data_IF_267748902839
#
_entry.id   IF_267748902839
#
_cell.length_a   1.000
_cell.length_b   1.000
_cell.length_c   1.000
_cell.angle_alpha   90.00
_cell.angle_beta   90.00
_cell.angle_gamma   90.00
#
_symmetry.space_group_name_H-M   'P 1'
#
loop_
_entity.id
_entity.type
_entity.pdbx_description
1 polymer ?
#
# COMPACT_ATOMS: atom_id res chain seq x y z
N UNK A 1 44.45 22.75 -19.95
CA UNK A 1 42.66 22.02 -19.45
C UNK A 1 41.97 20.62 -20.10
N UNK A 2 42.26 20.59 -21.69
CA UNK A 2 41.96 18.83 -21.53
C UNK A 2 42.82 17.59 -21.11
N UNK A 3 43.78 17.76 -20.60
CA UNK A 3 44.35 16.71 -20.48
C UNK A 3 43.79 16.06 -18.24
N UNK A 4 43.58 17.51 -18.14
CA UNK A 4 43.34 17.22 -16.39
C UNK A 4 41.56 16.51 -16.38
N UNK A 5 40.88 16.55 -17.87
CA UNK A 5 39.64 15.67 -17.55
C UNK A 5 39.80 14.49 -17.87
N UNK A 6 40.60 13.92 -18.64
CA UNK A 6 41.02 12.65 -18.87
C UNK A 6 41.35 11.53 -17.87
N UNK A 7 42.31 12.59 -17.62
CA UNK A 7 42.30 11.16 -15.89
C UNK A 7 41.10 11.16 -14.54
N UNK A 8 40.44 12.28 -14.95
CA UNK A 8 39.38 12.17 -13.77
C UNK A 8 38.04 10.85 -14.45
N UNK A 9 38.43 10.86 -15.21
CA UNK A 9 37.42 9.39 -16.04
C UNK A 9 37.70 7.99 -15.50
N UNK A 10 39.41 8.40 -16.04
CA UNK A 10 40.05 7.17 -15.42
C UNK A 10 40.12 6.82 -13.88
N UNK A 11 39.83 7.74 -13.06
CA UNK A 11 39.96 7.43 -11.84
C UNK A 11 38.53 6.74 -11.16
N UNK A 12 37.65 7.57 -11.82
CA UNK A 12 36.28 7.07 -11.59
C UNK A 12 35.62 5.58 -12.25
N UNK A 13 36.31 5.17 -13.41
CA UNK A 13 36.27 4.01 -13.73
C UNK A 13 37.26 2.89 -12.76
N UNK A 14 37.98 3.00 -12.34
CA UNK A 14 38.70 1.94 -11.19
C UNK A 14 38.20 1.96 -9.38
N UNK A 15 37.78 3.02 -9.25
CA UNK A 15 37.10 3.19 -8.39
C UNK A 15 35.71 2.08 -7.85
N UNK A 16 35.63 1.03 -8.70
CA UNK A 16 34.47 -0.32 -8.47
C UNK A 16 34.19 -0.26 -7.06
N UNK A 17 33.52 0.45 -6.45
CA UNK A 17 32.77 0.11 -5.48
C UNK A 17 31.47 -0.70 -6.00
N UNK A 18 32.16 -1.77 -5.94
CA UNK A 18 30.58 -3.43 -5.98
C UNK A 18 29.48 -2.45 -5.13
N UNK A 19 28.70 -1.50 -5.67
CA UNK A 19 27.17 -1.73 -5.40
C UNK A 19 26.48 -3.24 -6.29
N UNK A 20 26.38 -3.81 -4.75
CA UNK A 20 25.34 -4.87 -5.08
C UNK A 20 23.87 -4.42 -5.09
N UNK A 21 23.83 -3.91 -6.41
CA UNK A 21 22.51 -3.80 -6.96
C UNK A 21 21.94 -5.13 -7.03
N UNK A 22 20.70 -5.08 -6.49
CA UNK A 22 19.82 -6.55 -6.05
C UNK A 22 20.21 -6.69 -7.64
N UNK A 23 19.97 -8.03 -8.08
CA UNK A 23 20.27 -8.55 -9.25
C UNK A 23 18.53 -8.04 -9.69
N UNK A 24 18.24 -7.44 -10.81
CA UNK A 24 16.75 -7.26 -10.85
C UNK A 24 16.23 -8.66 -10.76
N UNK A 25 15.36 -9.18 -10.36
CA UNK A 25 14.71 -10.41 -10.44
C UNK A 25 14.17 -10.25 -12.13
N UNK A 26 14.52 -11.45 -12.87
CA UNK A 26 14.01 -11.48 -14.26
C UNK A 26 12.43 -11.08 -14.67
N UNK A 27 12.10 -10.21 -13.85
CA UNK A 27 10.54 -9.97 -14.33
C UNK A 27 10.38 -9.99 -15.79
N UNK A 28 9.61 -11.07 -16.34
CA UNK A 28 9.02 -10.97 -17.86
C UNK A 28 8.58 -10.00 -18.39
N UNK A 29 9.48 -9.83 -19.27
CA UNK A 29 9.11 -8.40 -19.66
C UNK A 29 8.14 -8.37 -20.56
N UNK A 30 6.91 -9.03 -20.66
CA UNK A 30 5.65 -9.27 -20.84
C UNK A 30 4.92 -8.28 -20.00
N UNK A 31 5.03 -8.00 -19.07
CA UNK A 31 3.42 -7.39 -18.05
C UNK A 31 4.22 -6.05 -17.58
N UNK A 32 5.10 -5.65 -17.54
CA UNK A 32 6.13 -4.49 -16.97
C UNK A 32 5.13 -3.44 -18.04
N UNK A 33 4.70 -3.52 -19.50
CA UNK A 33 3.98 -2.32 -20.67
C UNK A 33 2.37 -2.17 -19.79
N UNK A 34 1.67 -3.67 -19.27
CA UNK A 34 0.65 -3.14 -19.19
C UNK A 34 0.50 -2.54 -17.46
N UNK A 35 1.46 -2.79 -16.44
CA UNK A 35 1.54 -2.05 -15.36
C UNK A 35 1.76 -0.71 -15.78
N UNK A 36 3.15 -0.29 -16.60
CA UNK A 36 3.09 0.91 -16.73
C UNK A 36 2.10 1.73 -17.16
N UNK A 37 0.82 1.49 -18.37
CA UNK A 37 -0.23 1.63 -18.94
C UNK A 37 -1.29 1.99 -17.67
N UNK A 38 -1.39 0.48 -16.66
CA UNK A 38 -2.55 0.58 -15.44
C UNK A 38 -2.23 1.98 -14.60
N UNK A 39 -0.56 1.83 -13.88
CA UNK A 39 -0.47 3.25 -13.34
C UNK A 39 -0.68 4.26 -13.85
N UNK A 40 0.14 4.71 -15.34
CA UNK A 40 -0.33 5.72 -16.63
C UNK A 40 -2.09 6.06 -16.38
N UNK A 41 -2.76 5.24 -16.40
CA UNK A 41 -4.50 5.63 -16.54
C UNK A 41 -4.83 5.47 -14.62
N UNK A 42 -4.32 4.93 -13.96
CA UNK A 42 -4.41 5.06 -12.54
C UNK A 42 -3.76 6.91 -12.35
N UNK A 43 -3.11 7.63 -12.44
CA UNK A 43 -2.31 8.91 -12.27
C UNK A 43 -3.01 10.17 -13.22
N UNK A 44 -3.43 9.80 -14.51
CA UNK A 44 -4.42 10.45 -15.80
C UNK A 44 -5.97 10.03 -15.26
N UNK A 45 -6.25 9.88 -14.45
CA UNK A 45 -7.80 10.10 -13.63
C UNK A 45 -7.79 10.77 -13.06
N UNK A 46 -6.63 11.59 -11.78
CA UNK A 46 -6.78 12.28 -11.29
C UNK A 46 -7.14 13.64 -11.74
N UNK A 47 -8.30 14.16 -11.05
CA UNK A 47 -9.13 14.77 -11.23
C UNK A 47 -10.05 15.12 -12.79
N UNK A 48 -10.20 13.70 -13.30
CA UNK A 48 -10.96 13.49 -14.48
C UNK A 48 -12.51 13.18 -13.90
N UNK A 49 -13.17 13.60 -14.78
CA UNK A 49 -14.90 13.22 -13.97
C UNK A 49 -15.19 11.59 -14.41
N UNK A 50 -16.45 11.71 -13.08
CA UNK A 50 -16.24 10.49 -13.34
C UNK A 50 -17.77 9.65 -14.16
N UNK A 51 -18.23 9.02 -14.97
CA UNK A 51 -19.37 8.33 -15.48
C UNK A 51 -20.47 8.72 -14.52
N UNK A 52 -21.44 8.86 -14.84
CA UNK A 52 -22.66 8.65 -13.95
C UNK A 52 -23.23 7.16 -13.54
N UNK A 53 -22.47 6.71 -14.35
CA UNK A 53 -23.56 5.25 -13.78
C UNK A 53 -22.15 4.65 -12.90
N UNK A 54 -20.91 4.86 -12.80
CA UNK A 54 -20.08 4.54 -11.74
C UNK A 54 -20.08 5.56 -10.38
N UNK A 55 -20.19 6.54 -10.72
CA UNK A 55 -20.95 7.63 -9.67
C UNK A 55 -21.75 6.69 -8.61
N UNK A 56 -23.18 6.97 -9.55
CA UNK A 56 -24.22 5.92 -9.01
C UNK A 56 -23.85 4.72 -8.37
N UNK A 57 -22.82 3.93 -9.04
CA UNK A 57 -23.06 2.70 -8.10
C UNK A 57 -22.06 2.83 -6.97
N UNK A 58 -20.92 3.66 -6.85
CA UNK A 58 -20.41 3.99 -5.28
C UNK A 58 -21.54 4.12 -4.63
N UNK A 59 -22.60 5.48 -4.58
CA UNK A 59 -22.68 5.94 -3.93
C UNK A 59 -24.41 5.26 -3.29
N UNK A 60 -24.98 4.24 -4.28
CA UNK A 60 -25.64 3.17 -3.39
C UNK A 60 -25.04 2.31 -2.13
N UNK A 61 -24.25 2.46 -1.93
CA UNK A 61 -23.40 1.67 -1.20
C UNK A 61 -22.67 2.52 0.42
N UNK A 62 -23.44 3.88 -0.42
CA UNK A 62 -23.12 4.70 1.44
C UNK A 62 -24.24 5.08 2.27
N UNK A 63 -23.98 4.91 3.01
CA UNK A 63 -25.18 5.54 4.12
C UNK A 63 -25.57 7.37 3.51
N UNK A 64 -26.48 7.29 4.01
CA UNK A 64 -27.34 8.74 3.53
C UNK A 64 -26.20 10.13 3.93
N UNK A 65 -25.73 10.10 5.32
CA UNK A 65 -25.15 10.76 5.82
C UNK A 65 -23.68 10.93 5.08
N UNK A 66 -22.99 9.93 4.59
CA UNK A 66 -22.05 10.10 4.04
C UNK A 66 -22.37 10.63 2.18
N UNK A 67 -23.46 10.51 1.98
CA UNK A 67 -23.88 11.00 0.88
C UNK A 67 -24.03 12.24 0.70
N UNK A 68 -24.27 12.88 1.98
CA UNK A 68 -24.82 14.32 1.95
C UNK A 68 -23.53 14.96 1.83
N UNK A 69 -22.81 14.56 3.07
CA UNK A 69 -20.86 14.85 2.79
C UNK A 69 -20.21 15.09 1.17
N UNK A 70 -20.29 13.93 0.79
CA UNK A 70 -20.26 13.98 -0.74
C UNK A 70 -20.88 15.15 -1.22
N UNK A 71 -21.78 15.18 -1.66
CA UNK A 71 -22.59 16.02 -2.03
C UNK A 71 -22.02 17.78 -1.86
N UNK A 72 -21.77 17.90 -0.37
CA UNK A 72 -21.19 19.36 -0.14
C UNK A 72 -19.88 19.24 -0.83
N UNK A 73 -19.07 18.43 -0.55
CA UNK A 73 -17.69 18.43 -1.20
C UNK A 73 -18.01 18.30 -3.17
N UNK A 74 -19.06 18.09 -3.63
CA UNK A 74 -19.20 17.98 -4.85
C UNK A 74 -19.41 19.56 -4.92
N UNK A 75 -20.19 20.11 -4.30
CA UNK A 75 -20.40 21.55 -4.48
C UNK A 75 -18.90 22.87 -4.84
N UNK A 76 -18.10 22.48 -3.36
CA UNK A 76 -17.22 23.06 -2.52
C UNK A 76 -15.76 22.84 -4.05
N UNK A 77 -15.16 21.24 -4.44
CA UNK A 77 -15.02 20.90 -5.63
C UNK A 77 -15.00 19.49 -5.73
N UNK A 78 -15.35 20.26 -7.45
CA UNK A 78 -15.79 18.43 -8.34
C UNK A 78 -14.77 17.61 -8.33
N UNK A 79 -13.19 18.11 -8.74
CA UNK A 79 -12.07 17.45 -8.91
C UNK A 79 -11.76 16.01 -7.63
N UNK A 80 -12.25 16.88 -6.51
CA UNK A 80 -11.50 16.28 -5.09
C UNK A 80 -12.96 15.63 -4.73
N UNK A 81 -13.78 15.89 -5.32
CA UNK A 81 -15.49 14.70 -4.88
C UNK A 81 -14.92 13.75 -5.62
N UNK A 82 -14.60 13.48 -7.44
CA UNK A 82 -14.21 12.05 -7.91
C UNK A 82 -13.40 11.78 -7.40
N UNK A 83 -12.07 12.16 -6.93
CA UNK A 83 -10.88 12.11 -6.40
C UNK A 83 -11.09 11.04 -5.30
N UNK A 84 -12.19 11.60 -3.91
CA UNK A 84 -12.70 11.01 -3.02
C UNK A 84 -13.17 9.51 -3.23
N UNK A 85 -14.40 9.37 -4.23
CA UNK A 85 -15.21 8.68 -4.55
C UNK A 85 -14.61 7.48 -5.01
N UNK A 86 -13.20 7.74 -5.92
CA UNK A 86 -12.34 6.61 -6.09
C UNK A 86 -11.23 6.04 -4.98
N UNK A 87 -10.66 6.72 -4.47
CA UNK A 87 -10.42 6.13 -3.31
C UNK A 87 -10.60 6.03 -1.81
N UNK A 88 -11.88 6.68 -1.68
CA UNK A 88 -11.99 5.86 -0.48
C UNK A 88 -12.87 4.62 -0.28
N UNK A 89 -13.01 4.29 -1.39
CA UNK A 89 -14.15 3.00 -1.51
C UNK A 89 -13.49 2.41 -2.48
N UNK A 90 -13.04 0.89 -2.19
CA UNK A 90 -12.31 0.04 -2.90
C UNK A 90 -13.50 -0.08 -3.51
N UNK A 91 -13.97 -0.42 -5.23
CA UNK A 91 -14.75 -0.80 -5.66
C UNK A 91 -13.56 -2.43 -5.89
N UNK A 92 -13.96 -3.32 -5.62
CA UNK A 92 -13.66 -4.55 -5.38
C UNK A 92 -12.64 -5.27 -6.63
N UNK A 93 -11.47 -4.91 -7.07
CA UNK A 93 -10.46 -4.86 -7.69
C UNK A 93 -9.56 -5.99 -7.13
N UNK A 94 -9.79 -7.20 -7.64
CA UNK A 94 -9.62 -8.58 -7.17
C UNK A 94 -8.72 -8.93 -5.87
N UNK A 95 -8.59 -9.82 -4.69
CA UNK A 95 -8.15 -9.96 -3.44
C UNK A 95 -6.47 -10.78 -4.25
N UNK A 96 -6.08 -10.10 -5.22
CA UNK A 96 -4.94 -10.81 -5.58
C UNK A 96 -3.85 -9.74 -5.14
N UNK A 97 -3.08 -9.92 -3.85
CA UNK A 97 -1.52 -9.95 -3.54
C UNK A 97 -0.68 -10.19 -4.78
N UNK A 98 0.53 -9.32 -4.81
CA UNK A 98 1.26 -9.55 -5.97
C UNK A 98 1.82 -10.86 -6.09
N UNK A 99 1.29 -11.51 -5.58
CA UNK A 99 2.38 -12.92 -5.88
C UNK A 99 2.01 -14.37 -5.03
N UNK A 100 0.41 -14.66 -5.31
CA UNK A 100 -0.45 -15.45 -4.96
C UNK A 100 0.04 -15.78 -3.27
N UNK A 101 0.26 -15.42 -2.28
CA UNK A 101 0.31 -15.39 -1.34
C UNK A 101 -0.67 -14.68 -0.82
N UNK A 102 -1.38 -15.47 0.24
CA UNK A 102 -2.81 -15.08 1.09
C UNK A 102 -2.42 -13.88 1.26
N UNK A 103 -3.67 -13.51 1.19
CA UNK A 103 -3.34 -11.76 1.54
C UNK A 103 -3.77 -10.93 2.96
N UNK A 104 -3.71 -12.62 4.21
CA UNK A 104 -3.46 -12.32 5.24
C UNK A 104 -1.82 -11.91 5.83
N UNK A 105 -1.14 -12.56 4.42
CA UNK A 105 0.24 -11.93 5.11
C UNK A 105 0.72 -10.71 5.05
N UNK A 106 0.37 -9.76 3.89
CA UNK A 106 0.11 -8.20 3.79
C UNK A 106 -0.50 -7.55 4.61
N UNK A 107 -1.61 -8.16 5.62
CA UNK A 107 -2.70 -7.69 5.99
C UNK A 107 -3.77 -6.73 5.78
N UNK A 108 -3.93 -7.29 4.39
CA UNK A 108 -5.08 -6.50 3.38
C UNK A 108 -6.50 -6.78 3.43
N UNK A 109 -6.57 -8.19 4.27
CA UNK A 109 -7.95 -8.83 4.52
C UNK A 109 -8.18 -8.32 6.07
N UNK A 110 -8.93 -7.39 6.58
CA UNK A 110 -9.49 -6.64 7.80
C UNK A 110 -10.32 -5.78 7.30
N UNK A 111 -11.32 -5.53 6.49
CA UNK A 111 -12.15 -4.78 6.65
C UNK A 111 -12.73 -4.99 8.11
N UNK A 112 -12.36 -4.25 9.31
CA UNK A 112 -12.71 -4.05 10.35
C UNK A 112 -13.33 -2.60 10.41
N UNK A 113 -14.59 -2.73 11.68
CA UNK A 113 -15.36 -1.49 11.55
C UNK A 113 -13.94 -0.18 11.81
N UNK A 114 -13.20 -0.75 12.73
CA UNK A 114 -11.78 0.36 12.44
C UNK A 114 -11.68 1.31 11.33
N UNK A 115 -11.80 0.20 10.07
CA UNK A 115 -11.30 0.84 8.73
C UNK A 115 -12.31 1.78 7.98
N UNK A 116 -13.82 1.50 8.45
CA UNK A 116 -15.03 2.21 8.02
C UNK A 116 -14.58 3.78 8.54
N UNK A 117 -14.79 3.37 10.21
CA UNK A 117 -14.60 4.53 10.71
C UNK A 117 -13.25 5.26 10.44
N UNK A 118 -12.21 5.05 9.91
CA UNK A 118 -10.88 6.13 9.77
C UNK A 118 -11.77 6.52 8.31
N UNK A 119 -12.08 6.02 7.50
CA UNK A 119 -12.59 6.20 5.96
C UNK A 119 -13.82 7.58 6.23
N UNK A 120 -14.32 7.24 7.01
CA UNK A 120 -15.74 8.22 7.79
C UNK A 120 -14.84 9.71 7.76
N UNK A 121 -13.85 9.81 8.98
CA UNK A 121 -13.13 10.81 9.38
C UNK A 121 -12.79 11.56 7.72
N UNK A 122 -11.88 10.73 7.52
CA UNK A 122 -10.85 11.12 5.99
C UNK A 122 -11.62 11.80 5.56
N UNK A 123 -13.31 11.96 4.97
CA UNK A 123 -14.19 12.40 4.29
C UNK A 123 -14.55 13.66 5.10
N UNK A 124 -14.71 13.47 6.90
CA UNK A 124 -14.84 14.94 7.60
C UNK A 124 -13.83 15.57 7.65
N UNK A 125 -12.59 15.32 7.79
CA UNK A 125 -11.25 15.74 7.37
C UNK A 125 -11.22 16.71 6.05
N UNK A 126 -11.25 15.96 5.04
CA UNK A 126 -11.48 16.77 3.43
C UNK A 126 -12.22 17.43 3.71
N UNK A 127 -14.23 17.53 3.87
CA UNK A 127 -14.94 18.30 3.97
C UNK A 127 -14.53 19.57 4.54
N UNK A 128 -14.28 19.23 5.88
CA UNK A 128 -13.71 20.59 6.61
C UNK A 128 -12.56 21.48 6.08
N UNK A 129 -11.57 20.91 5.73
CA UNK A 129 -10.45 21.14 5.17
C UNK A 129 -11.37 22.29 3.93
N UNK A 130 -11.83 22.17 3.13
CA UNK A 130 -12.28 22.61 1.74
C UNK A 130 -13.48 23.48 2.61
N UNK A 131 -14.31 23.34 3.39
CA UNK A 131 -15.35 24.50 4.08
C UNK A 131 -14.18 25.27 4.51
N UNK A 132 -13.15 25.53 5.21
CA UNK A 132 -12.08 26.29 5.91
C UNK A 132 -11.34 26.87 4.41
N UNK A 133 -10.76 26.48 3.64
CA UNK A 133 -10.60 27.08 2.56
C UNK A 133 -11.29 28.38 1.52
N UNK A 134 -13.09 28.10 1.67
CA UNK A 134 -14.09 28.62 0.87
C UNK A 134 -14.43 29.80 2.33
N UNK A 135 -13.78 29.31 2.96
CA UNK A 135 -14.57 30.21 4.69
C UNK A 135 -14.51 32.13 4.65
N UNK A 136 -15.28 32.86 5.07
CA UNK A 136 -15.50 33.93 5.84
C UNK A 136 -14.28 33.94 7.41
N UNK A 137 -13.74 35.38 7.60
CA UNK A 137 -13.08 35.00 8.66
C UNK A 137 -14.25 34.86 10.08
N UNK A 138 -15.52 34.84 10.14
CA UNK A 138 -16.31 34.44 10.91
C UNK A 138 -16.71 32.93 11.94
N UNK A 139 -16.38 31.89 10.16
CA UNK A 139 -16.47 30.91 9.65
C UNK A 139 -15.26 30.11 9.96
N UNK A 140 -14.41 30.66 9.64
CA UNK A 140 -12.83 30.36 10.18
C UNK A 140 -12.91 29.66 11.78
N UNK A 141 -13.28 30.42 12.48
CA UNK A 141 -13.06 30.45 13.86
C UNK A 141 -13.76 29.12 14.31
N UNK A 142 -14.89 28.89 14.00
CA UNK A 142 -15.25 27.89 14.48
C UNK A 142 -15.35 26.35 13.62
N UNK A 143 -15.11 26.59 11.85
CA UNK A 143 -14.31 25.45 11.44
C UNK A 143 -12.82 24.79 11.62
N UNK A 144 -11.85 25.77 12.25
CA UNK A 144 -10.89 25.55 12.71
C UNK A 144 -10.78 24.02 13.71
N UNK A 145 -10.87 24.56 14.90
CA UNK A 145 -11.44 23.41 15.92
C UNK A 145 -11.82 22.35 15.40
N UNK A 146 -13.39 22.51 15.04
CA UNK A 146 -12.99 20.90 14.55
C UNK A 146 -12.90 19.65 13.98
N UNK A 147 -12.03 21.11 12.84
CA UNK A 147 -11.07 20.01 11.84
C UNK A 147 -9.99 19.62 12.27
N UNK A 148 -8.96 20.04 13.99
CA UNK A 148 -8.06 19.84 14.99
C UNK A 148 -8.54 18.41 15.33
N UNK A 149 -9.91 18.87 15.96
CA UNK A 149 -10.71 17.16 16.57
C UNK A 149 -10.93 16.14 15.78
N UNK A 150 -11.17 15.99 14.39
CA UNK A 150 -11.39 15.38 14.07
C UNK A 150 -9.80 14.50 13.10
N UNK A 151 -8.97 15.87 12.76
CA UNK A 151 -7.43 15.46 12.68
C UNK A 151 -6.97 14.42 14.02
N UNK A 152 -7.07 14.75 14.98
CA UNK A 152 -6.92 14.15 16.31
C UNK A 152 -7.90 12.72 16.39
N UNK A 153 -8.69 12.37 15.81
CA UNK A 153 -9.24 11.28 15.92
C UNK A 153 -9.14 9.99 14.64
N UNK A 154 -8.56 11.04 13.97
CA UNK A 154 -8.08 10.15 12.76
C UNK A 154 -6.63 9.87 13.07
N UNK A 155 -5.62 10.03 13.84
CA UNK A 155 -4.23 10.60 13.88
C UNK A 155 -4.26 8.97 15.10
N UNK A 156 -5.44 8.84 16.13
CA UNK A 156 -5.15 7.63 17.46
C UNK A 156 -6.04 6.94 16.39
N UNK A 157 -6.65 6.61 15.44
CA UNK A 157 -7.14 5.72 14.90
C UNK A 157 -5.80 5.06 13.93
N UNK A 158 -5.26 5.68 13.22
CA UNK A 158 -4.10 5.44 12.51
C UNK A 158 -3.01 4.79 13.19
N UNK A 159 -2.44 5.88 14.63
CA UNK A 159 -1.54 5.41 15.45
C UNK A 159 -1.87 3.73 15.87
N UNK A 160 -2.93 3.40 16.41
CA UNK A 160 -3.34 1.98 17.04
C UNK A 160 -3.41 1.14 16.18
N UNK A 161 -3.98 1.29 14.79
CA UNK A 161 -3.57 0.58 13.58
C UNK A 161 -2.01 0.08 13.41
N UNK A 162 -1.24 0.92 13.17
CA UNK A 162 0.59 0.71 12.95
C UNK A 162 0.65 0.08 13.95
N UNK A 163 0.80 0.44 15.89
CA UNK A 163 1.19 -0.56 16.97
C UNK A 163 0.41 -1.94 16.54
N UNK A 164 -0.69 -2.36 15.99
CA UNK A 164 -0.87 -3.64 16.00
C UNK A 164 -0.22 -4.03 14.94
N UNK A 165 0.12 -2.93 13.93
CA UNK A 165 0.84 -4.20 12.71
C UNK A 165 2.34 -4.47 13.41
N UNK A 166 3.04 -3.37 14.28
CA UNK A 166 4.60 -3.58 14.45
C UNK A 166 3.55 -4.86 15.70
N UNK A 167 3.11 -4.70 16.46
CA UNK A 167 3.11 -6.33 16.96
C UNK A 167 2.59 -7.54 16.39
N UNK A 168 2.53 -7.65 15.07
CA UNK A 168 2.29 -8.39 14.51
C UNK A 168 3.88 -9.24 13.78
N UNK A 169 4.15 -7.61 13.22
CA UNK A 169 5.62 -8.01 12.43
C UNK A 169 6.48 -8.49 13.43
N UNK A 170 6.48 -7.92 14.84
CA UNK A 170 7.35 -8.73 15.82
C UNK A 170 7.41 -9.92 15.99
N UNK A 171 5.59 -10.62 15.93
CA UNK A 171 5.13 -11.98 16.51
C UNK A 171 6.12 -12.92 14.91
N UNK A 172 5.84 -12.67 13.90
CA UNK A 172 5.90 -13.04 12.48
C UNK A 172 7.82 -12.89 12.72
N UNK A 173 8.64 -11.79 12.80
CA UNK A 173 9.65 -12.33 13.02
C UNK A 173 10.29 -13.12 14.19
N UNK A 174 9.77 -13.63 14.92
CA UNK A 174 10.18 -14.22 16.37
C UNK A 174 9.96 -15.56 15.32
N UNK A 175 8.89 -16.21 14.91
CA UNK A 175 8.37 -16.93 14.37
C UNK A 175 9.50 -17.66 13.20
N UNK A 176 9.94 -17.02 12.71
CA UNK A 176 10.90 -16.96 11.07
C UNK A 176 12.17 -17.14 12.29
N UNK A 177 12.53 -16.46 12.92
CA UNK A 177 14.04 -16.52 13.86
C UNK A 177 14.20 -17.83 14.55
N UNK A 178 12.86 -18.51 15.17
CA UNK A 178 13.00 -19.94 15.68
C UNK A 178 12.96 -20.98 14.16
N UNK A 179 12.43 -21.12 13.12
CA UNK A 179 12.41 -21.90 12.40
C UNK A 179 13.69 -21.57 11.58
N UNK A 180 14.06 -20.51 11.20
CA UNK A 180 15.76 -20.54 11.32
C UNK A 180 16.76 -21.02 11.94
N UNK A 181 16.48 -21.33 13.28
CA UNK A 181 17.06 -21.96 14.36
C UNK A 181 16.79 -23.40 14.18
N UNK A 182 15.82 -23.67 14.24
CA UNK A 182 15.84 -25.30 13.90
C UNK A 182 15.93 -26.27 12.65
N UNK A 183 16.20 -25.31 11.12
CA UNK A 183 16.90 -25.53 10.44
C UNK A 183 18.42 -25.42 9.99
N UNK A 184 18.87 -24.70 10.97
CA UNK A 184 20.47 -24.27 11.18
C UNK A 184 20.59 -25.57 12.00
N UNK A 185 20.04 -26.13 13.30
CA UNK A 185 20.25 -27.59 14.37
C UNK A 185 20.03 -28.90 13.14
N UNK A 186 19.57 -28.54 12.01
CA UNK A 186 18.80 -29.73 11.17
C UNK A 186 19.97 -29.93 9.80
N UNK A 187 20.46 -29.07 9.94
CA UNK A 187 21.26 -28.61 8.54
C UNK A 187 22.21 -29.99 8.13
N UNK A 188 21.98 -30.67 8.92
CA UNK A 188 23.54 -31.75 8.21
C UNK A 188 22.49 -32.53 8.08
N UNK A 189 21.33 -33.37 9.30
CA UNK A 189 20.38 -33.73 8.56
C UNK A 189 19.70 -33.65 7.34
N UNK A 190 19.47 -32.55 7.35
CA UNK A 190 18.71 -31.96 5.61
C UNK A 190 19.72 -32.21 4.59
N UNK A 191 20.55 -32.17 4.95
CA UNK A 191 21.88 -32.29 3.67
C UNK A 191 21.92 -33.99 3.21
N UNK A 192 21.95 -34.60 4.29
CA UNK A 192 22.25 -36.08 4.13
C UNK A 192 21.19 -36.40 3.35
N UNK A 193 19.83 -36.10 3.95
CA UNK A 193 18.55 -36.90 3.07
C UNK A 193 18.37 -35.79 1.66
N UNK A 194 19.00 -35.01 1.09
CA UNK A 194 19.06 -34.53 0.21
C UNK A 194 20.13 -35.20 -0.57
N UNK A 195 21.10 -35.78 -0.19
CA UNK A 195 22.49 -36.29 -0.82
C UNK A 195 21.66 -37.71 -1.30
N UNK A 196 20.98 -38.55 -0.33
CA UNK A 196 20.08 -39.51 -0.61
C UNK A 196 18.87 -39.54 -1.73
N UNK A 197 18.64 -38.52 -1.66
CA UNK A 197 17.34 -37.94 -2.79
C UNK A 197 18.17 -38.17 -3.97
N UNK A 198 19.35 -37.39 -3.90
CA UNK A 198 19.57 -37.26 -5.31
C UNK A 198 20.46 -38.71 -5.50
N UNK A 199 20.83 -39.43 -4.72
CA UNK A 199 21.16 -40.47 -5.73
C UNK A 199 20.65 -41.98 -5.69
N UNK A 200 18.92 -41.43 -5.00
CA UNK A 200 17.80 -42.34 -5.83
C UNK A 200 17.43 -43.39 -5.11
N UNK A 201 17.42 -43.31 -3.06
CA UNK A 201 17.34 -44.34 -2.60
C UNK A 201 15.84 -43.63 -2.55
N UNK A 202 14.81 -45.08 -3.07
CA UNK A 202 13.55 -44.82 -2.89
C UNK A 202 13.04 -45.28 -1.26
N UNK A 203 13.90 -45.09 -0.51
CA UNK A 203 13.10 -45.41 0.66
C UNK A 203 12.71 -43.72 1.58
N UNK A 204 13.46 -42.70 0.99
CA UNK A 204 12.95 -41.34 1.24
C UNK A 204 12.15 -40.53 0.22
N UNK A 205 11.34 -41.55 -0.98
CA UNK A 205 10.75 -40.78 -1.87
C UNK A 205 8.90 -40.62 -1.34
N UNK A 206 9.06 -41.52 -0.15
CA UNK A 206 7.83 -40.85 -0.03
C UNK A 206 7.16 -39.69 1.01
N UNK A 207 6.43 -39.02 -0.30
CA UNK A 207 5.49 -37.60 0.37
C UNK A 207 3.79 -38.32 1.21
N UNK A 208 4.21 -38.38 2.19
CA UNK A 208 2.94 -38.85 3.00
C UNK A 208 3.07 -37.28 3.97
#
# INVERSE_FOLDING_TARGET
MKRKMILLVIALLLCGSRQILPQAATYSSGNAESLYKELAQAYTLQGKEMSKQEEEKILKTMSTEMKAKFEEIKKLDKNKYYQLLRYGFPYGTGNFGPAGEPAEVYGMLYANDGTKKEKELEIDVELLALKLKNADGSSVQKIKPELAEKLSELFDIKEAQKQKEVQRLEKRLQELKESLQVRKQKKDEIVQRRIQELLGDSKYLKWD
#
